data_IF_816190157850
#
_entry.id   IF_816190157850
#
_cell.length_a   1.000
_cell.length_b   1.000
_cell.length_c   1.000
_cell.angle_alpha   90.00
_cell.angle_beta   90.00
_cell.angle_gamma   90.00
#
_symmetry.space_group_name_H-M   'P 1'
#
loop_
_entity.id
_entity.type
_entity.pdbx_description
1 polymer ?
#
# COMPACT_ATOMS: atom_id res chain seq x y z
N UNK A 1 4.00 16.28 9.67
CA UNK A 1 3.38 14.61 9.68
C UNK A 1 4.11 13.87 9.03
N UNK A 2 4.72 12.98 9.53
CA UNK A 2 5.39 11.74 10.08
C UNK A 2 5.12 10.86 8.92
N UNK A 3 5.61 10.24 7.97
CA UNK A 3 4.92 8.81 7.11
C UNK A 3 4.15 7.73 8.14
N UNK A 4 5.02 7.57 9.20
CA UNK A 4 4.07 6.85 10.34
C UNK A 4 2.57 6.67 10.51
N UNK A 5 2.92 8.24 10.49
CA UNK A 5 1.34 9.04 10.87
C UNK A 5 0.23 8.75 10.10
N UNK A 6 0.82 9.30 8.71
CA UNK A 6 0.45 8.94 7.46
C UNK A 6 -0.34 7.67 7.35
N UNK A 7 0.75 6.98 7.33
CA UNK A 7 -0.03 4.91 7.11
C UNK A 7 -0.73 4.97 8.26
N UNK A 8 -1.03 5.19 9.14
CA UNK A 8 -2.07 4.35 10.59
C UNK A 8 -3.44 5.45 9.91
N UNK A 9 -3.29 6.98 9.64
CA UNK A 9 -4.24 7.51 9.35
C UNK A 9 -4.85 6.30 7.72
N UNK A 10 -3.87 6.23 6.49
CA UNK A 10 -4.41 5.56 5.54
C UNK A 10 -5.05 3.88 6.51
N UNK A 11 -4.10 3.65 7.08
CA UNK A 11 -5.22 1.98 7.70
C UNK A 11 -6.76 2.21 8.42
N UNK A 12 -7.35 3.34 8.98
CA UNK A 12 -8.59 3.71 9.73
C UNK A 12 -9.30 4.29 8.20
N UNK A 13 -8.39 4.44 7.09
CA UNK A 13 -9.82 5.28 6.18
C UNK A 13 -9.68 4.33 5.21
N UNK A 14 -8.61 3.18 4.71
CA UNK A 14 -8.90 2.38 3.65
C UNK A 14 -7.89 1.31 4.35
N UNK A 15 -8.60 0.30 4.45
CA UNK A 15 -7.57 -0.76 5.27
C UNK A 15 -6.92 -1.78 4.18
N UNK A 16 -7.67 -2.06 3.24
CA UNK A 16 -7.20 -2.96 1.96
C UNK A 16 -6.17 -2.24 1.27
N UNK A 17 -6.04 -0.98 0.78
CA UNK A 17 -5.23 -0.06 0.48
C UNK A 17 -3.88 0.08 1.38
N UNK A 18 -3.83 0.00 2.35
CA UNK A 18 -3.25 0.35 4.22
C UNK A 18 -2.19 -1.24 3.39
N UNK A 19 -3.22 -2.54 3.50
CA UNK A 19 -2.20 -3.40 3.33
C UNK A 19 -1.74 -3.59 1.83
N UNK A 20 -1.95 -3.31 1.02
CA UNK A 20 -1.34 -2.93 -0.75
C UNK A 20 0.03 -1.91 -0.46
N UNK A 21 -0.62 -1.35 0.10
CA UNK A 21 1.00 -0.38 0.79
C UNK A 21 2.06 -0.88 1.43
N UNK A 22 1.35 -1.70 2.35
CA UNK A 22 2.66 -2.45 3.24
C UNK A 22 3.01 -3.68 2.72
N UNK A 23 2.16 -4.31 1.69
CA UNK A 23 3.36 -5.34 0.69
C UNK A 23 4.07 -4.90 0.06
N UNK A 24 3.79 -3.63 -0.55
CA UNK A 24 4.85 -3.52 -1.65
C UNK A 24 6.04 -2.79 -0.76
N UNK A 25 5.74 -2.14 0.38
CA UNK A 25 7.21 -1.80 1.37
C UNK A 25 7.85 -3.11 1.68
N UNK A 26 7.29 -4.13 1.87
CA UNK A 26 7.77 -5.51 2.18
C UNK A 26 8.62 -6.08 1.26
N UNK A 27 8.11 -5.99 0.41
CA UNK A 27 8.45 -7.17 -0.75
C UNK A 27 9.68 -6.23 -1.58
N UNK A 28 9.07 -4.58 -1.59
CA UNK A 28 9.64 -4.05 -2.44
C UNK A 28 9.49 -4.56 -4.24
N UNK A 29 8.29 -4.58 -4.54
CA UNK A 29 8.10 -5.06 -5.70
C UNK A 29 6.48 -3.81 -5.88
N UNK A 30 6.96 -3.35 -7.08
CA UNK A 30 6.07 -2.84 -7.97
C UNK A 30 4.61 -3.33 -7.60
N UNK A 31 3.55 -1.92 -7.68
CA UNK A 31 2.40 -1.99 -7.48
C UNK A 31 1.83 -2.99 -8.62
N UNK A 32 1.97 -3.00 -9.57
CA UNK A 32 1.65 -3.71 -10.14
C UNK A 32 1.97 -4.98 -9.76
N UNK A 33 2.97 -5.11 -9.47
CA UNK A 33 2.96 -6.68 -8.84
C UNK A 33 2.28 -7.56 -7.81
N UNK A 34 2.04 -6.30 -7.00
CA UNK A 34 1.42 -6.30 -5.61
C UNK A 34 -0.31 -6.68 -5.69
N UNK A 35 -0.69 -6.18 -7.14
CA UNK A 35 -2.04 -6.05 -7.08
C UNK A 35 -2.20 -7.65 -7.68
N UNK A 36 -1.83 -7.99 -8.45
CA UNK A 36 -1.77 -9.34 -8.93
C UNK A 36 -1.44 -10.85 -8.02
N UNK A 37 -0.57 -10.42 -6.61
CA UNK A 37 -0.72 -11.37 -5.57
C UNK A 37 -1.91 -12.34 -5.35
N UNK A 38 -1.92 -13.57 -5.32
CA UNK A 38 -2.68 -14.64 -4.86
C UNK A 38 -2.91 -15.16 -3.93
N UNK A 39 -3.69 -15.52 -3.23
CA UNK A 39 -3.77 -15.55 -1.76
C UNK A 39 -2.83 -17.13 -1.65
N UNK A 40 -2.89 -18.29 -2.55
CA UNK A 40 -2.13 -19.38 -2.73
C UNK A 40 -0.81 -18.39 -3.31
N UNK A 41 -0.19 -17.51 -3.31
CA UNK A 41 1.00 -16.95 -3.55
C UNK A 41 1.79 -16.56 -1.36
N UNK A 42 0.96 -16.84 -1.26
CA UNK A 42 1.66 -16.75 0.19
C UNK A 42 1.56 -18.14 0.79
N UNK A 43 3.78 -18.50 1.28
CA UNK A 43 3.63 -19.67 1.77
C UNK A 43 4.83 -19.36 2.33
N UNK A 44 4.23 -20.25 3.96
CA UNK A 44 5.16 -19.46 5.15
C UNK A 44 5.08 -18.11 5.40
N UNK A 45 6.69 -17.68 5.09
CA UNK A 45 6.85 -16.25 5.64
C UNK A 45 7.31 -15.76 4.13
N UNK A 46 6.83 -15.93 3.00
CA UNK A 46 7.74 -15.64 2.06
C UNK A 46 5.97 -15.21 0.75
N UNK A 47 6.15 -14.41 0.07
CA UNK A 47 5.27 -14.14 -0.82
C UNK A 47 5.89 -14.91 -2.48
N UNK A 48 5.22 -15.14 -3.05
CA UNK A 48 5.53 -15.58 -4.45
C UNK A 48 5.12 -14.84 -5.65
N UNK A 49 5.89 -14.07 -6.66
CA UNK A 49 5.76 -14.05 -8.30
C UNK A 49 5.31 -14.42 -8.93
N UNK A 50 4.28 -14.62 -9.83
CA UNK A 50 4.21 -15.29 -11.15
C UNK A 50 5.51 -15.79 -11.79
N UNK A 51 6.38 -15.07 -11.48
CA UNK A 51 7.77 -15.41 -12.21
C UNK A 51 8.64 -16.32 -11.59
N UNK A 52 8.17 -16.81 -10.40
CA UNK A 52 9.16 -18.06 -9.50
C UNK A 52 10.22 -17.06 -8.45
N UNK A 53 10.08 -15.63 -8.28
CA UNK A 53 10.99 -15.03 -7.10
C UNK A 53 9.68 -14.81 -6.16
N UNK A 54 10.50 -14.61 -5.22
CA UNK A 54 9.92 -14.44 -3.66
C UNK A 54 10.80 -13.63 -3.13
N UNK A 55 9.72 -13.00 -2.12
CA UNK A 55 10.22 -12.18 -1.11
C UNK A 55 9.78 -12.76 0.10
N UNK A 56 10.18 -11.87 1.13
CA UNK A 56 9.88 -12.06 2.80
C UNK A 56 9.26 -11.16 3.21
N UNK A 57 8.19 -11.65 3.73
CA UNK A 57 7.27 -10.24 4.37
C UNK A 57 7.03 -11.01 5.78
N UNK A 58 6.41 -10.25 6.71
CA UNK A 58 6.16 -10.29 8.51
C UNK A 58 5.10 -11.28 8.42
N UNK A 59 5.00 -12.15 9.85
CA UNK A 59 3.96 -13.28 9.73
C UNK A 59 3.03 -12.27 9.96
N UNK A 60 2.88 -10.98 10.58
CA UNK A 60 1.89 -10.10 10.84
C UNK A 60 1.01 -9.14 9.88
N UNK A 61 2.03 -9.37 8.67
CA UNK A 61 1.03 -8.81 7.31
C UNK A 61 0.45 -10.03 6.76
N UNK A 62 1.12 -11.26 6.87
CA UNK A 62 0.52 -12.78 6.15
C UNK A 62 -0.52 -13.05 6.85
N UNK A 63 -0.84 -12.73 7.93
CA UNK A 63 -2.17 -12.91 8.75
C UNK A 63 -3.36 -11.81 8.62
N UNK A 64 -2.82 -10.38 8.93
CA UNK A 64 -3.63 -9.40 8.46
C UNK A 64 -3.98 -9.55 7.34
N UNK A 65 -3.44 -9.94 6.32
CA UNK A 65 -3.90 -10.12 4.63
C UNK A 65 -4.57 -11.28 4.65
N UNK A 66 -4.66 -12.48 4.78
CA UNK A 66 -5.23 -13.21 4.83
C UNK A 66 -6.50 -13.12 5.79
N UNK A 67 -6.61 -12.67 6.96
CA UNK A 67 -7.55 -12.31 7.61
C UNK A 67 -8.63 -11.10 6.85
N UNK A 68 -8.31 -10.44 6.55
CA UNK A 68 -9.17 -9.56 5.92
C UNK A 68 -9.38 -10.24 4.47
N UNK A 69 -8.90 -10.96 3.61
CA UNK A 69 -9.34 -11.47 2.47
C UNK A 69 -10.72 -12.27 3.01
N UNK A 70 -10.49 -13.64 4.03
CA UNK A 70 -11.26 -14.07 4.78
C UNK A 70 -13.13 -13.43 4.93
N UNK A 71 -13.15 -12.18 4.60
CA UNK A 71 -13.95 -11.31 5.25
C UNK A 71 -14.81 -10.85 4.00
N UNK A 72 -14.23 -10.72 2.63
CA UNK A 72 -14.46 -11.04 1.49
C UNK A 72 -14.97 -11.88 0.49
N UNK A 73 -16.38 -11.69 0.31
CA UNK A 73 -17.21 -12.85 0.13
C UNK A 73 -16.96 -12.20 -1.90
N UNK A 74 -16.10 -13.40 -2.08
CA UNK A 74 -15.93 -13.14 -4.02
C UNK A 74 -15.09 -14.27 -4.27
N UNK A 75 -15.62 -15.27 -5.57
CA UNK A 75 -14.77 -15.92 -6.13
C UNK A 75 -13.64 -16.09 -6.71
N UNK A 76 -13.22 -15.03 -7.02
CA UNK A 76 -11.57 -14.80 -7.46
C UNK A 76 -10.29 -15.12 -6.41
N UNK A 77 -9.14 -15.47 -6.65
CA UNK A 77 -8.03 -15.69 -6.39
C UNK A 77 -7.37 -14.52 -5.82
N UNK A 78 -7.81 -13.64 -6.26
CA UNK A 78 -6.96 -12.31 -6.21
C UNK A 78 -6.81 -12.26 -4.25
N UNK A 79 -5.52 -11.88 -3.62
CA UNK A 79 -5.61 -11.13 -2.46
C UNK A 79 -6.40 -9.98 -2.02
N UNK A 80 -6.13 -9.39 -2.93
CA UNK A 80 -6.42 -7.97 -2.87
C UNK A 80 -7.84 -7.15 -4.29
N UNK A 81 -8.80 -7.21 -3.96
CA UNK A 81 -9.60 -6.74 -5.48
C UNK A 81 -10.54 -5.73 -5.21
N UNK A 82 -10.80 -5.51 -6.15
CA UNK A 82 -11.74 -4.27 -6.11
C UNK A 82 -13.04 -5.25 -5.90
N UNK A 83 -14.53 -4.29 -5.68
CA UNK A 83 -15.66 -4.42 -5.70
C UNK A 83 -15.90 -6.00 -6.65
N UNK A 84 -15.51 -5.46 -8.02
CA UNK A 84 -15.99 -6.48 -9.37
C UNK A 84 -14.71 -7.88 -9.35
N UNK A 85 -13.70 -7.73 -8.06
CA UNK A 85 -12.89 -9.00 -8.44
C UNK A 85 -11.70 -8.49 -9.09
N UNK A 86 -11.44 -7.48 -9.57
CA UNK A 86 -10.48 -7.12 -10.30
C UNK A 86 -8.98 -6.69 -9.33
N UNK A 87 -7.96 -7.20 -9.98
CA UNK A 87 -6.88 -6.10 -9.28
C UNK A 87 -6.98 -4.39 -9.71
N UNK A 88 -6.51 -4.13 -8.04
CA UNK A 88 -6.59 -3.04 -7.72
C UNK A 88 -5.33 -1.91 -8.70
N UNK A 89 -6.08 -0.95 -9.37
CA UNK A 89 -5.42 0.23 -10.24
C UNK A 89 -4.29 0.80 -9.50
N UNK A 90 -3.15 1.47 -10.17
CA UNK A 90 -2.25 2.18 -9.42
C UNK A 90 -2.92 3.80 -9.14
N UNK A 91 -3.88 3.75 -10.13
CA UNK A 91 -4.06 5.10 -10.43
C UNK A 91 -4.98 5.27 -9.00
N UNK A 92 -6.13 4.35 -8.80
CA UNK A 92 -6.55 4.05 -7.71
C UNK A 92 -6.43 4.28 -6.46
N UNK A 93 -5.43 3.69 -6.53
CA UNK A 93 -4.57 3.96 -4.98
C UNK A 93 -3.99 5.06 -4.59
N UNK A 94 -3.26 5.70 -5.81
CA UNK A 94 -2.67 7.20 -6.03
C UNK A 94 -3.82 7.81 -5.45
N UNK A 95 -4.82 8.12 -5.80
CA UNK A 95 -6.03 8.65 -6.03
C UNK A 95 -6.97 8.85 -4.36
N UNK A 96 -6.68 7.68 -3.90
CA UNK A 96 -7.27 7.58 -2.59
C UNK A 96 -6.25 8.53 -1.57
N UNK A 97 -4.66 7.89 -1.33
CA UNK A 97 -3.48 8.64 -0.75
C UNK A 97 -3.08 10.18 -0.79
N UNK A 98 -4.00 10.23 -2.54
CA UNK A 98 -4.04 11.88 -2.09
C UNK A 98 -5.14 12.86 -1.61
N UNK A 99 -6.20 12.50 -1.83
CA UNK A 99 -7.34 12.81 -1.39
C UNK A 99 -7.45 12.65 0.52
N UNK A 100 -7.22 11.76 0.85
CA UNK A 100 -6.11 11.55 2.28
C UNK A 100 -5.46 12.59 2.86
N UNK A 101 -4.34 12.76 1.95
CA UNK A 101 -3.34 13.70 2.40
C UNK A 101 -4.22 15.11 1.98
N UNK A 102 -4.93 15.19 1.17
CA UNK A 102 -5.31 16.87 0.72
C UNK A 102 -6.75 16.73 2.29
N UNK A 103 -7.26 15.60 2.77
CA UNK A 103 -7.49 16.40 3.40
C UNK A 103 -7.29 16.30 5.11
N UNK A 104 -6.16 15.82 5.46
CA UNK A 104 -5.24 16.02 6.62
C UNK A 104 -4.23 17.40 5.96
N UNK A 105 -3.91 18.36 5.42
CA UNK A 105 -3.37 19.69 4.92
C UNK A 105 -1.93 19.07 4.53
N UNK A 106 -1.85 17.90 3.82
CA UNK A 106 -0.45 17.37 3.03
C UNK A 106 -0.49 17.33 1.90
N UNK A 107 0.73 17.16 1.13
CA UNK A 107 0.57 16.58 -0.07
C UNK A 107 1.58 15.41 0.09
N UNK A 108 0.53 14.08 -0.39
CA UNK A 108 1.00 13.04 -0.44
C UNK A 108 0.71 12.46 -1.85
N UNK A 109 1.75 11.89 -2.24
CA UNK A 109 1.42 10.49 -3.78
C UNK A 109 1.98 9.64 -3.17
N UNK A 110 1.33 8.37 -4.30
CA UNK A 110 1.67 6.90 -3.69
C UNK A 110 3.57 6.61 -3.87
N UNK A 111 4.16 7.81 -4.47
CA UNK A 111 5.37 7.57 -4.46
C UNK A 111 6.40 7.80 -3.43
N UNK A 112 5.30 8.64 -2.58
CA UNK A 112 6.33 9.05 -1.45
C UNK A 112 5.85 7.83 -0.18
N UNK A 113 4.96 6.89 -0.53
CA UNK A 113 4.90 5.98 0.27
C UNK A 113 5.77 4.49 0.17
N UNK A 114 5.90 4.74 -1.29
CA UNK A 114 6.90 3.14 -1.32
C UNK A 114 8.38 3.87 -1.20
N UNK A 115 8.86 4.84 -1.17
CA UNK A 115 10.19 5.39 -1.15
C UNK A 115 10.80 4.46 0.02
N UNK A 116 11.86 3.87 -0.18
CA UNK A 116 12.78 2.70 0.95
C UNK A 116 13.52 3.72 1.72
N UNK A 117 13.83 2.60 2.65
CA UNK A 117 14.32 3.43 3.45
C UNK A 117 13.85 3.05 4.87
N UNK A 118 14.57 2.59 5.68
CA UNK A 118 14.44 3.19 7.59
C UNK A 118 14.23 4.49 7.70
N UNK A 119 14.18 5.73 6.87
CA UNK A 119 14.06 7.31 6.99
C UNK A 119 12.78 7.33 7.90
N UNK A 120 12.74 8.07 8.88
CA UNK A 120 11.89 8.57 9.26
C UNK A 120 11.24 9.72 8.34
N UNK A 121 10.49 9.64 7.51
CA UNK A 121 10.27 10.88 6.66
C UNK A 121 8.87 11.89 7.26
N UNK A 122 9.05 13.13 6.85
CA UNK A 122 7.82 14.37 6.77
C UNK A 122 7.41 14.57 5.86
N UNK A 123 6.17 14.60 5.72
CA UNK A 123 5.25 14.94 4.61
C UNK A 123 5.16 16.09 4.36
N UNK A 124 5.02 17.21 3.58
CA UNK A 124 4.97 18.61 2.78
C UNK A 124 3.62 19.02 3.23
N UNK A 125 3.21 19.56 3.98
CA UNK A 125 2.11 20.47 4.27
C UNK A 125 1.95 21.13 2.77
N UNK A 126 0.48 21.22 2.77
CA UNK A 126 0.16 21.74 1.49
C UNK A 126 0.29 23.15 1.58
N UNK A 127 1.05 24.66 2.12
CA UNK A 127 0.59 25.57 2.81
C UNK A 127 2.26 26.11 2.77
N UNK A 128 3.27 24.85 2.87
CA UNK A 128 4.37 25.18 2.50
C UNK A 128 5.03 25.58 1.80
N UNK A 129 5.68 26.35 1.33
CA UNK A 129 6.26 27.32 0.05
C UNK A 129 8.17 26.04 -0.03
N UNK A 130 7.26 25.80 -1.23
CA UNK A 130 8.78 24.68 -1.99
C UNK A 130 9.98 25.38 -2.12
N UNK A 131 11.02 24.37 -1.36
CA UNK A 131 12.09 24.49 -1.02
C UNK A 131 13.00 25.21 -2.27
N UNK A 132 12.19 24.55 -2.98
CA UNK A 132 13.07 24.92 -4.58
C UNK A 132 12.29 25.83 -4.98
N UNK A 133 10.89 26.63 -4.78
CA UNK A 133 9.72 27.49 -5.35
C UNK A 133 9.81 28.77 -5.11
N UNK A 134 10.32 29.29 -3.97
CA UNK A 134 11.00 30.30 -4.23
C UNK A 134 11.67 31.34 -4.81
N UNK A 135 11.21 31.60 -4.82
CA UNK A 135 12.20 32.53 -5.26
C UNK A 135 11.54 33.59 -5.57
#
# INVERSE_FOLDING_TARGET
MLMEEFLEHLRNHNYRDWLIVRMARETRWPLEEVSWIQVEDLIGSEVQRHDGSRALISEELIELSLSYRRQVTHPSRLLFLTRDGRPIHRSALNQTVRLLGRKLGYKVQMGDLLAEGFIERRLQQMNEPNAGGKL
#
